data_IF_715546304125
#
_entry.id   IF_715546304125
#
_cell.length_a   1.000
_cell.length_b   1.000
_cell.length_c   1.000
_cell.angle_alpha   90.00
_cell.angle_beta   90.00
_cell.angle_gamma   90.00
#
_symmetry.space_group_name_H-M   'P 1'
#
loop_
_entity.id
_entity.type
_entity.pdbx_description
1 polymer ?
#
# COMPACT_ATOMS: atom_id res chain seq x y z
N UNK A 1 -3.63 17.00 -15.19
CA UNK A 1 -3.52 15.98 -13.85
C UNK A 1 -3.98 14.60 -14.71
N UNK A 2 -3.39 13.60 -13.20
CA UNK A 2 -3.61 12.37 -13.45
C UNK A 2 -4.86 12.06 -14.07
N UNK A 3 -6.00 12.15 -14.23
CA UNK A 3 -7.12 12.08 -14.70
C UNK A 3 -7.37 12.17 -15.99
N UNK A 4 -6.54 13.14 -16.77
CA UNK A 4 -6.09 13.61 -17.94
C UNK A 4 -5.54 12.84 -18.89
N UNK A 5 -4.13 12.35 -17.80
CA UNK A 5 -3.28 11.15 -18.22
C UNK A 5 -4.12 9.57 -18.44
N UNK A 6 -4.98 9.00 -17.92
CA UNK A 6 -5.32 8.11 -17.44
C UNK A 6 -6.47 8.05 -18.70
N UNK A 7 -7.31 8.91 -19.06
CA UNK A 7 -8.04 8.96 -20.11
C UNK A 7 -7.12 8.60 -21.68
N UNK A 8 -5.97 8.98 -21.90
CA UNK A 8 -4.88 9.00 -22.72
C UNK A 8 -4.55 7.62 -23.11
N UNK A 9 -4.19 7.01 -21.48
CA UNK A 9 -3.39 6.00 -21.61
C UNK A 9 -3.75 4.64 -20.83
N UNK A 10 -3.28 3.38 -21.06
CA UNK A 10 -3.53 2.21 -20.32
C UNK A 10 -3.60 2.26 -18.92
N UNK A 11 -1.89 3.06 -18.24
CA UNK A 11 -2.23 3.52 -16.63
C UNK A 11 -0.96 4.45 -16.97
N UNK A 12 -0.83 4.84 -15.77
CA UNK A 12 0.44 5.24 -15.32
C UNK A 12 1.25 5.40 -14.24
N UNK A 13 2.50 5.14 -14.39
CA UNK A 13 3.35 5.07 -13.20
C UNK A 13 3.68 7.13 -12.39
N UNK A 14 3.77 6.83 -11.24
CA UNK A 14 3.14 7.90 -10.50
C UNK A 14 5.00 8.15 -10.10
N UNK A 15 5.68 8.69 -9.84
CA UNK A 15 7.21 8.65 -8.57
C UNK A 15 6.66 9.91 -7.73
N UNK A 16 6.97 9.50 -6.67
CA UNK A 16 6.71 10.90 -5.66
C UNK A 16 7.68 10.95 -4.97
N UNK A 17 7.60 11.45 -3.76
CA UNK A 17 8.12 11.60 -2.69
C UNK A 17 7.43 11.40 -1.47
N UNK A 18 6.16 12.40 -0.74
CA UNK A 18 5.32 11.77 0.51
C UNK A 18 4.42 10.69 0.00
N UNK A 19 4.00 9.41 0.54
CA UNK A 19 3.15 8.78 0.85
C UNK A 19 1.82 9.71 0.12
N UNK A 20 1.41 10.90 0.85
CA UNK A 20 0.18 11.16 0.84
C UNK A 20 0.01 11.70 -0.76
N UNK A 21 0.89 11.43 -1.87
CA UNK A 21 0.01 11.31 -2.84
C UNK A 21 -0.67 10.35 -3.40
N UNK A 22 -0.42 8.92 -2.92
CA UNK A 22 -1.22 7.80 -3.26
C UNK A 22 -3.24 8.29 -2.99
N UNK A 23 -3.37 9.12 -2.39
CA UNK A 23 -4.82 9.46 -2.00
C UNK A 23 -5.68 9.75 -3.02
N UNK A 24 -4.84 11.01 -3.73
CA UNK A 24 -5.89 11.67 -4.71
C UNK A 24 -5.25 10.93 -6.23
N UNK A 25 -3.95 10.10 -6.39
CA UNK A 25 -3.97 9.41 -7.39
C UNK A 25 -4.83 8.03 -7.52
N UNK A 26 -5.00 7.61 -6.02
CA UNK A 26 -6.10 6.83 -6.00
C UNK A 26 -7.75 7.15 -6.39
N UNK A 27 -7.75 8.37 -5.88
CA UNK A 27 -9.22 8.87 -6.40
C UNK A 27 -8.83 9.20 -7.92
N UNK A 28 -8.21 9.41 -8.98
CA UNK A 28 -8.07 9.42 -10.22
C UNK A 28 -8.45 8.29 -10.69
N UNK A 29 -7.99 7.28 -10.49
CA UNK A 29 -7.87 5.90 -10.45
C UNK A 29 -9.51 5.16 -10.75
N UNK A 30 -10.57 5.60 -9.44
CA UNK A 30 -11.25 5.09 -8.65
C UNK A 30 -12.31 5.98 -9.91
N UNK A 31 -12.08 7.47 -10.02
CA UNK A 31 -12.95 8.22 -11.20
C UNK A 31 -13.04 7.89 -12.41
N UNK A 32 -11.66 7.18 -12.93
CA UNK A 32 -12.00 6.64 -14.29
C UNK A 32 -12.56 5.29 -14.42
N UNK A 33 -12.21 4.32 -13.78
CA UNK A 33 -12.68 2.79 -13.28
C UNK A 33 -14.25 2.75 -13.15
N UNK A 34 -14.68 4.04 -12.67
CA UNK A 34 -16.22 4.31 -12.24
C UNK A 34 -16.69 3.27 -10.93
N UNK A 35 -15.50 3.20 -10.26
CA UNK A 35 -15.86 1.92 -9.15
C UNK A 35 -14.60 1.87 -8.18
N UNK A 36 -14.46 1.32 -7.09
CA UNK A 36 -12.97 1.02 -6.18
C UNK A 36 -12.20 0.15 -6.99
N UNK A 37 -11.09 -0.02 -6.96
CA UNK A 37 -10.30 -0.91 -7.17
C UNK A 37 -9.86 -1.83 -6.12
N UNK A 38 -9.18 -3.22 -6.48
CA UNK A 38 -7.97 -3.52 -5.28
C UNK A 38 -6.83 -2.48 -5.39
N UNK A 39 -6.51 -2.56 -3.57
CA UNK A 39 -5.57 -2.22 -3.13
C UNK A 39 -4.22 -2.94 -3.02
N UNK A 40 -3.16 -3.15 -3.32
CA UNK A 40 -2.00 -4.01 -2.74
C UNK A 40 -0.86 -2.88 -2.78
N UNK A 41 -0.46 -3.04 -1.22
CA UNK A 41 0.42 -1.71 -0.95
C UNK A 41 1.09 -2.28 0.05
N UNK A 42 2.69 -2.34 -0.85
CA UNK A 42 3.79 -2.50 -0.36
C UNK A 42 4.42 -1.65 0.82
N UNK A 43 4.84 -1.66 1.85
CA UNK A 43 5.49 -0.66 2.83
C UNK A 43 5.72 -1.55 4.04
N UNK A 44 6.76 -0.76 5.01
CA UNK A 44 6.75 -1.22 6.33
C UNK A 44 5.25 -0.93 7.56
N UNK A 45 4.67 0.24 6.85
CA UNK A 45 4.03 0.57 7.47
C UNK A 45 2.48 0.31 7.48
N UNK A 46 1.44 0.63 7.92
CA UNK A 46 0.31 0.64 7.75
C UNK A 46 -0.28 1.57 6.25
N UNK A 47 -0.30 2.96 6.99
CA UNK A 47 -0.94 4.44 6.45
C UNK A 47 -2.08 4.91 6.45
N UNK A 48 -2.53 3.93 7.54
CA UNK A 48 -4.23 4.18 7.64
C UNK A 48 -4.38 4.91 9.34
N UNK A 49 -3.92 5.64 9.34
CA UNK A 49 -4.18 6.14 10.97
C UNK A 49 -5.23 7.48 10.75
N UNK A 50 -5.66 7.70 11.72
CA UNK A 50 -6.84 9.02 11.45
C UNK A 50 -6.03 10.38 11.13
N UNK A 51 -4.97 10.32 11.96
CA UNK A 51 -3.90 11.68 12.32
C UNK A 51 -2.79 11.00 12.11
N UNK A 52 -1.47 11.64 12.08
CA UNK A 52 -0.36 11.95 11.93
C UNK A 52 0.17 13.22 12.13
N UNK A 53 0.87 13.23 13.03
CA UNK A 53 1.12 14.58 13.31
C UNK A 53 0.37 15.47 13.66
N UNK A 54 -0.60 15.05 14.30
CA UNK A 54 -2.17 15.91 14.59
C UNK A 54 -2.81 16.85 13.07
N UNK A 55 -2.60 15.97 11.78
CA UNK A 55 -2.70 16.18 10.90
C UNK A 55 -3.66 14.78 10.11
N UNK A 56 -5.06 15.41 9.20
CA UNK A 56 -5.58 14.19 9.22
C UNK A 56 -4.91 13.54 7.62
N UNK A 57 -3.95 14.45 7.05
CA UNK A 57 -3.52 14.32 5.25
C UNK A 57 -1.72 14.60 5.46
N UNK A 58 -1.30 13.20 5.97
CA UNK A 58 -0.32 12.94 5.98
C UNK A 58 0.18 11.64 5.02
N UNK A 59 1.41 11.19 4.84
CA UNK A 59 2.24 10.41 4.67
C UNK A 59 1.23 8.59 5.49
N UNK A 60 1.07 8.75 7.01
CA UNK A 60 0.98 7.71 7.79
C UNK A 60 -0.68 7.68 7.48
N UNK A 61 -1.51 8.51 6.42
CA UNK A 61 -3.00 8.34 6.71
C UNK A 61 -3.48 8.58 5.15
N UNK A 62 -3.18 8.41 4.05
CA UNK A 62 -3.71 8.24 2.76
C UNK A 62 -4.66 7.14 2.84
N UNK A 63 -4.31 5.95 3.35
CA UNK A 63 -5.23 4.69 3.26
C UNK A 63 -6.47 4.97 3.71
N UNK A 64 -6.23 5.17 4.84
CA UNK A 64 -7.54 5.85 5.59
C UNK A 64 -8.59 6.69 5.15
N UNK A 65 -7.87 7.73 4.50
CA UNK A 65 -9.14 8.80 3.81
C UNK A 65 -9.63 8.35 2.63
N UNK A 66 -8.69 7.18 1.83
CA UNK A 66 -9.15 6.53 0.69
C UNK A 66 -9.97 5.58 1.21
N UNK A 67 -10.08 5.07 2.34
CA UNK A 67 -11.56 3.82 3.03
C UNK A 67 -12.47 4.35 3.08
N UNK A 68 -12.26 5.68 3.71
CA UNK A 68 -13.51 6.97 3.88
C UNK A 68 -14.21 7.40 3.21
N UNK A 69 -13.50 7.54 1.86
CA UNK A 69 -14.55 7.55 0.41
C UNK A 69 -14.51 6.29 -0.39
N UNK A 70 -14.72 4.98 0.24
CA UNK A 70 -14.68 3.97 -0.37
C UNK A 70 -13.92 3.91 -1.89
N UNK A 71 -12.35 4.11 -2.04
CA UNK A 71 -11.64 4.09 -2.86
C UNK A 71 -11.39 2.40 -3.42
N UNK A 72 -11.18 1.65 -2.75
CA UNK A 72 -10.76 0.82 -2.83
C UNK A 72 -11.67 -0.80 -2.53
N UNK A 73 -11.53 -1.89 -2.88
CA UNK A 73 -12.87 -3.25 -2.61
C UNK A 73 -11.88 -3.86 -1.28
N UNK A 74 -12.92 -4.05 -0.55
CA UNK A 74 -12.33 -4.60 0.98
C UNK A 74 -12.29 -5.86 0.78
N UNK A 75 -12.21 -6.61 -0.11
CA UNK A 75 -11.94 -8.40 0.07
C UNK A 75 -11.10 -8.63 -1.26
N UNK A 76 -10.36 -7.33 -1.73
CA UNK A 76 -9.30 -7.31 -2.87
C UNK A 76 -8.58 -6.96 -2.13
N UNK A 77 -8.39 -6.32 -1.34
CA UNK A 77 -6.65 -5.39 -1.03
C UNK A 77 -6.33 -5.96 0.15
N UNK A 78 -4.78 -5.46 -0.28
CA UNK A 78 -3.75 -5.98 0.86
C UNK A 78 -2.71 -5.04 1.85
N UNK A 79 -2.24 -5.06 2.49
CA UNK A 79 -0.50 -4.55 2.80
C UNK A 79 0.20 -5.39 2.80
N UNK A 80 1.06 -5.51 2.49
CA UNK A 80 2.35 -6.55 2.08
C UNK A 80 3.81 -5.76 2.81
N UNK A 81 4.36 -6.36 3.82
CA UNK A 81 5.71 -5.99 3.69
C UNK A 81 5.56 -5.80 5.13
N UNK A 82 4.68 -5.20 6.18
CA UNK A 82 4.01 -4.99 7.38
C UNK A 82 5.39 -5.18 8.46
N UNK A 83 5.90 -4.28 8.81
CA UNK A 83 6.79 -4.82 10.13
C UNK A 83 6.97 -3.22 11.25
N UNK A 84 6.35 -2.39 10.53
CA UNK A 84 6.99 -0.94 11.45
C UNK A 84 6.72 -0.95 12.72
N UNK A 85 6.41 0.39 13.49
CA UNK A 85 5.36 0.32 15.10
C UNK A 85 4.16 0.87 14.66
N UNK A 86 3.68 0.57 15.53
CA UNK A 86 1.88 0.41 16.06
C UNK A 86 1.72 2.05 16.77
N UNK A 87 0.80 2.30 16.69
CA UNK A 87 0.70 3.47 18.04
C UNK A 87 -0.35 2.64 19.33
N UNK A 88 -0.80 1.61 18.08
CA UNK A 88 -1.71 0.75 19.03
C UNK A 88 -1.61 -0.59 19.24
N UNK A 89 -1.89 -1.55 19.89
CA UNK A 89 -2.41 -3.04 19.93
C UNK A 89 -3.57 -2.86 18.61
N UNK A 90 -4.69 -2.54 18.21
CA UNK A 90 -5.49 -2.48 18.10
C UNK A 90 -5.57 -1.96 16.17
N UNK A 91 -4.27 -1.35 16.32
CA UNK A 91 -3.79 -1.22 14.97
C UNK A 91 -4.18 -2.22 13.72
N UNK A 92 -3.95 -3.03 14.00
CA UNK A 92 -4.00 -4.43 13.31
C UNK A 92 -5.42 -5.17 12.84
N UNK A 93 -5.66 -4.91 14.16
CA UNK A 93 -7.54 -5.37 13.53
C UNK A 93 -8.31 -3.88 12.89
N UNK A 94 -7.74 -2.75 13.18
CA UNK A 94 -8.64 -1.78 12.56
C UNK A 94 -8.42 -2.07 10.84
N UNK A 95 -6.87 -2.18 10.55
CA UNK A 95 -6.96 -2.52 8.99
C UNK A 95 -7.61 -3.72 8.59
N UNK A 96 -7.79 -4.79 9.30
CA UNK A 96 -8.59 -6.32 9.36
C UNK A 96 -9.82 -5.34 8.62
N UNK A 97 -10.36 -4.69 9.64
CA UNK A 97 -11.88 -4.18 10.09
C UNK A 97 -12.15 -3.03 8.44
N UNK A 98 -11.09 -2.47 8.21
CA UNK A 98 -10.97 -1.90 6.58
C UNK A 98 -11.43 -2.93 5.49
N UNK A 99 -10.71 -3.99 5.70
CA UNK A 99 -10.74 -5.20 4.48
C UNK A 99 -9.21 -5.61 4.03
N UNK A 100 -8.45 -4.67 4.85
CA UNK A 100 -6.96 -5.35 4.48
C UNK A 100 -6.71 -6.92 4.27
N UNK A 101 -5.64 -7.67 4.07
CA UNK A 101 -5.07 -8.76 4.42
C UNK A 101 -3.93 -8.20 4.72
N UNK A 102 -3.10 -8.32 5.65
CA UNK A 102 -1.69 -7.83 6.22
C UNK A 102 -0.91 -9.49 5.70
N UNK A 103 0.05 -8.82 5.47
CA UNK A 103 1.23 -9.61 5.11
C UNK A 103 2.52 -9.18 5.75
N UNK A 104 2.78 -10.25 6.50
CA UNK A 104 3.90 -9.48 7.42
C UNK A 104 5.56 -9.52 6.62
N UNK A 105 6.41 -8.77 6.95
CA UNK A 105 7.91 -9.05 6.14
C UNK A 105 8.32 -10.25 6.27
N UNK A 106 8.79 -10.82 7.71
CA UNK A 106 9.21 -12.36 8.01
C UNK A 106 8.39 -13.06 7.26
N UNK A 107 6.90 -13.25 6.46
CA UNK A 107 6.17 -14.75 6.13
C UNK A 107 7.03 -14.09 4.74
N UNK A 108 8.07 -13.57 4.01
CA UNK A 108 8.86 -13.82 3.02
C UNK A 108 10.15 -14.63 3.14
N UNK A 109 10.35 -14.63 4.52
CA UNK A 109 11.29 -15.80 4.75
C UNK A 109 10.92 -17.39 5.27
N UNK A 110 9.64 -17.31 5.81
CA UNK A 110 9.39 -18.82 5.78
C UNK A 110 8.46 -19.03 4.95
N UNK A 111 7.76 -18.35 4.09
CA UNK A 111 6.68 -18.87 3.18
C UNK A 111 7.56 -18.94 1.49
N UNK A 112 8.55 -18.10 1.49
CA UNK A 112 8.94 -17.64 -0.12
C UNK A 112 7.88 -16.70 -0.75
N UNK A 113 8.84 -15.94 -1.75
CA UNK A 113 8.26 -14.94 -2.60
C UNK A 113 6.81 -15.74 -3.38
N UNK A 114 7.24 -16.40 -4.11
CA UNK A 114 6.07 -17.15 -4.91
C UNK A 114 4.80 -17.67 -4.14
N UNK A 115 4.66 -17.89 -2.93
CA UNK A 115 3.99 -18.27 -2.16
C UNK A 115 2.87 -17.04 -2.24
N UNK A 116 3.76 -16.04 -1.55
CA UNK A 116 3.02 -14.43 -1.18
C UNK A 116 2.34 -14.13 -2.30
N UNK A 117 3.26 -14.13 -3.87
CA UNK A 117 2.33 -13.45 -5.05
C UNK A 117 1.48 -14.26 -5.00
N UNK A 118 1.62 -15.61 -5.04
CA UNK A 118 0.35 -16.62 -4.99
C UNK A 118 -0.95 -15.81 -4.48
N UNK A 119 -0.63 -15.47 -3.01
CA UNK A 119 -1.37 -14.95 -2.09
C UNK A 119 -2.04 -13.94 -2.72
N UNK A 120 -1.11 -12.59 -2.94
CA UNK A 120 -1.42 -11.53 -3.65
C UNK A 120 -2.70 -11.41 -4.84
N UNK A 121 -2.39 -12.54 -5.75
CA UNK A 121 -3.11 -12.90 -7.24
C UNK A 121 -4.31 -13.39 -6.81
N UNK A 122 -4.30 -14.58 -5.80
CA UNK A 122 -5.53 -14.84 -5.54
C UNK A 122 -6.64 -13.71 -4.89
N UNK A 123 -5.82 -12.73 -3.83
CA UNK A 123 -6.73 -11.79 -3.27
C UNK A 123 -7.69 -10.80 -4.64
N UNK A 124 -6.28 -10.45 -5.07
CA UNK A 124 -6.70 -9.50 -6.52
C UNK A 124 -7.49 -9.80 -7.02
N UNK A 125 -7.77 -11.19 -7.79
CA UNK A 125 -8.46 -11.84 -8.62
C UNK A 125 -8.17 -10.75 -10.04
N UNK A 126 -9.26 -10.83 -10.47
CA UNK A 126 -9.57 -10.07 -11.80
C UNK A 126 -10.14 -8.47 -11.63
N UNK A 127 -9.96 -8.08 -10.88
CA UNK A 127 -10.03 -6.66 -10.42
C UNK A 127 -8.96 -5.38 -10.89
N UNK A 128 -9.09 -4.66 -11.36
CA UNK A 128 -8.52 -3.45 -11.61
C UNK A 128 -7.65 -2.96 -10.61
N UNK A 129 -6.74 -3.14 -10.47
CA UNK A 129 -5.57 -3.11 -9.41
C UNK A 129 -5.14 -1.76 -9.36
N UNK A 130 -4.82 -0.61 -8.44
CA UNK A 130 -3.85 0.31 -7.62
C UNK A 130 -2.58 -0.43 -6.82
N UNK A 131 -1.53 -0.38 -7.59
CA UNK A 131 -0.33 -0.77 -6.58
C UNK A 131 0.42 0.12 -6.37
N UNK A 132 0.48 -0.02 -4.83
CA UNK A 132 1.40 1.33 -4.13
C UNK A 132 2.82 0.41 -3.30
N UNK A 133 3.57 1.54 -3.62
CA UNK A 133 4.92 0.47 -3.50
C UNK A 133 6.19 1.78 -2.58
N UNK A 134 6.16 1.84 -0.99
CA UNK A 134 6.61 2.68 -0.46
C UNK A 134 7.85 1.89 -0.57
N UNK A 135 9.26 3.17 -0.64
CA UNK A 135 10.56 2.47 -0.92
C UNK A 135 11.09 2.12 0.71
N UNK A 136 10.19 2.41 1.48
CA UNK A 136 10.46 1.99 2.96
C UNK A 136 10.45 0.48 2.80
N UNK A 137 9.75 -0.46 2.51
CA UNK A 137 9.35 -1.97 2.31
C UNK A 137 10.66 -2.54 2.44
N UNK A 138 11.70 -1.67 1.77
CA UNK A 138 13.17 -2.43 1.52
C UNK A 138 13.70 -2.05 2.98
N UNK A 139 14.80 -3.64 3.13
CA UNK A 139 15.61 -3.10 4.28
C UNK A 139 16.52 -1.97 4.18
N UNK A 140 16.59 -1.00 5.39
CA UNK A 140 17.35 0.48 5.11
C UNK A 140 19.20 0.23 4.28
N UNK A 141 19.35 -1.63 4.97
CA UNK A 141 20.60 -1.75 4.11
C UNK A 141 20.38 -1.57 2.15
N UNK A 142 19.57 -1.33 1.55
CA UNK A 142 19.18 -1.44 0.42
C UNK A 142 18.89 -0.05 -0.05
N UNK A 143 17.64 0.45 0.65
CA UNK A 143 17.18 2.20 0.68
C UNK A 143 17.19 2.79 1.94
N UNK A 144 18.65 3.43 2.29
CA UNK A 144 18.92 3.86 3.54
C UNK A 144 18.08 5.53 3.21
N UNK A 145 18.08 5.78 2.41
CA UNK A 145 17.10 7.34 1.86
C UNK A 145 15.83 7.33 1.91
N UNK A 146 15.16 6.79 2.81
CA UNK A 146 13.87 7.26 3.27
C UNK A 146 13.23 7.74 4.60
N UNK A 147 12.33 8.85 4.70
CA UNK A 147 12.12 9.19 6.26
C UNK A 147 11.80 8.28 7.76
N UNK A 148 11.12 7.12 7.21
CA UNK A 148 11.06 6.24 8.10
C UNK A 148 11.25 4.79 7.96
N UNK A 149 13.05 4.81 7.60
CA UNK A 149 13.45 3.04 7.82
C UNK A 149 13.01 2.26 8.92
N UNK A 150 12.75 1.16 8.45
CA UNK A 150 12.67 0.32 9.33
C UNK A 150 13.58 -1.47 8.72
N UNK A 151 14.19 -2.07 9.63
CA UNK A 151 14.85 -2.89 9.90
C UNK A 151 14.27 -3.95 9.49
N UNK A 152 14.91 -4.95 9.14
CA UNK A 152 14.32 -6.43 8.38
C UNK A 152 13.09 -6.38 7.16
N UNK A 153 13.28 -5.32 6.12
CA UNK A 153 12.64 -5.49 5.49
C UNK A 153 13.41 -6.28 3.78
N UNK A 154 12.96 -5.93 3.31
CA UNK A 154 12.75 -6.74 2.08
C UNK A 154 14.28 -6.56 1.20
N UNK A 155 14.95 -7.61 0.77
CA UNK A 155 15.90 -7.37 -0.41
C UNK A 155 15.41 -6.39 -1.76
N UNK A 156 16.38 -6.83 -2.13
CA UNK A 156 16.14 -6.12 -4.16
C UNK A 156 16.10 -7.21 -4.94
N UNK A 157 16.55 -8.33 -4.39
CA UNK A 157 16.24 -9.83 -5.08
C UNK A 157 14.13 -9.91 -4.72
N UNK A 158 14.19 -9.61 -3.41
CA UNK A 158 12.67 -9.97 -3.48
C UNK A 158 11.71 -9.08 -4.67
N UNK A 159 11.88 -7.86 -4.41
CA UNK A 159 11.22 -6.56 -5.31
C UNK A 159 11.33 -7.06 -6.47
N UNK A 160 12.19 -7.46 -6.85
CA UNK A 160 12.71 -7.43 -8.61
C UNK A 160 11.89 -9.33 -9.14
N UNK A 161 11.77 -10.37 -8.12
CA UNK A 161 10.83 -11.12 -8.81
C UNK A 161 8.97 -10.98 -9.09
#
# INVERSE_FOLDING_TARGET
GAIELLNKTSGIISLGGDHTIAFPLLKAVNKINKGPVALVHFDAHLDTWDTYFGAPYTHGTPFRRAREENLFLDDASMHVGIRGPLYSRDDLKNDESFGFKIIHCDEFQTQGADKIVERIRKRVGDNPLYLSIDIDVLDPAFAPGTGTPEIAGMTLSLIHI
#
